data_IF_808034731083
#
_entry.id   IF_808034731083
#
_cell.length_a   1.000
_cell.length_b   1.000
_cell.length_c   1.000
_cell.angle_alpha   90.00
_cell.angle_beta   90.00
_cell.angle_gamma   90.00
#
_symmetry.space_group_name_H-M   'P 1'
#
loop_
_entity.id
_entity.type
_entity.pdbx_description
1 polymer ?
#
# COMPACT_ATOMS: atom_id res chain seq x y z
N UNK A 1 -5.76 3.42 66.69
CA UNK A 1 -4.25 3.94 66.77
C UNK A 1 -3.63 4.36 65.43
N UNK A 2 -4.21 2.92 64.55
CA UNK A 2 -3.15 2.65 63.13
C UNK A 2 -3.32 4.20 61.85
N UNK A 3 -4.87 4.93 62.02
CA UNK A 3 -4.80 6.25 61.72
C UNK A 3 -4.20 7.06 61.80
N UNK A 4 -3.65 7.31 63.20
CA UNK A 4 -2.80 8.30 63.57
C UNK A 4 -1.46 8.46 62.79
N UNK A 5 -1.04 7.30 63.20
CA UNK A 5 0.02 6.71 62.69
C UNK A 5 0.68 6.99 61.15
N UNK A 6 -0.28 6.56 60.44
CA UNK A 6 -0.78 7.11 58.97
C UNK A 6 -0.53 8.76 58.83
N UNK A 7 -1.72 9.37 59.33
CA UNK A 7 -1.59 10.90 59.42
C UNK A 7 -0.09 11.71 59.73
N UNK A 8 0.70 10.74 60.59
CA UNK A 8 2.15 11.36 61.34
C UNK A 8 3.60 10.84 60.16
N UNK A 9 3.05 10.26 59.01
CA UNK A 9 4.36 9.69 57.91
C UNK A 9 3.75 10.03 56.51
N UNK A 10 2.13 10.78 56.92
CA UNK A 10 1.84 11.67 55.02
C UNK A 10 1.99 13.11 55.36
N UNK A 11 3.47 13.86 56.25
CA UNK A 11 3.33 15.20 55.74
C UNK A 11 4.24 15.67 54.66
N UNK A 12 3.60 16.36 53.56
CA UNK A 12 3.97 16.85 52.55
C UNK A 12 5.21 17.01 52.73
N UNK A 13 6.33 17.58 52.24
CA UNK A 13 7.72 18.35 52.28
C UNK A 13 7.38 19.52 52.20
N UNK A 14 8.27 20.24 52.53
CA UNK A 14 7.66 21.66 52.45
C UNK A 14 7.66 22.37 51.43
N UNK A 15 7.72 22.09 50.31
CA UNK A 15 7.56 22.53 48.92
C UNK A 15 6.87 21.95 47.81
N UNK A 16 6.47 20.65 48.30
CA UNK A 16 5.44 19.89 47.55
C UNK A 16 4.05 20.84 47.67
N UNK A 17 3.79 21.99 47.91
CA UNK A 17 2.47 22.99 47.31
C UNK A 17 3.08 23.87 46.92
N UNK A 18 4.75 24.17 46.49
CA UNK A 18 5.26 25.22 46.06
C UNK A 18 4.98 25.25 44.15
N UNK A 19 4.70 26.13 43.61
CA UNK A 19 3.97 26.24 41.95
C UNK A 19 5.32 25.30 41.31
N UNK A 20 5.58 24.68 40.47
CA UNK A 20 6.33 24.10 40.06
C UNK A 20 6.88 24.85 38.81
N UNK A 21 5.97 25.42 38.10
CA UNK A 21 6.43 26.76 37.06
C UNK A 21 6.72 27.69 37.21
N UNK A 22 7.19 28.82 36.62
CA UNK A 22 7.01 30.31 36.64
C UNK A 22 5.85 30.79 35.92
N UNK A 23 5.86 32.19 36.00
CA UNK A 23 4.50 32.80 35.40
C UNK A 23 4.63 32.48 34.12
N UNK A 24 3.21 32.22 33.45
CA UNK A 24 2.77 31.87 32.42
C UNK A 24 3.00 32.72 31.06
N UNK A 25 3.79 32.56 30.37
CA UNK A 25 3.85 33.11 28.83
C UNK A 25 2.58 33.15 28.24
N UNK A 26 1.51 34.10 28.60
CA UNK A 26 0.53 34.30 27.76
C UNK A 26 0.35 34.22 26.59
N UNK A 27 1.52 35.36 25.99
CA UNK A 27 1.90 35.99 24.67
C UNK A 27 2.02 34.62 23.80
N UNK A 28 2.50 33.83 24.54
CA UNK A 28 3.41 32.75 23.46
C UNK A 28 2.10 31.71 23.63
N UNK A 29 1.47 31.28 24.54
CA UNK A 29 0.26 30.47 24.98
C UNK A 29 -1.16 30.89 24.07
N UNK A 30 -1.37 32.25 23.56
CA UNK A 30 -2.28 33.09 23.14
C UNK A 30 -1.75 32.71 21.16
N UNK A 31 -0.70 32.63 20.86
CA UNK A 31 0.36 32.87 19.45
C UNK A 31 -0.08 31.51 19.02
N UNK A 32 0.25 30.27 19.80
CA UNK A 32 0.27 28.65 19.43
C UNK A 32 -1.53 28.81 19.65
N UNK A 33 -2.14 29.07 20.53
CA UNK A 33 -3.76 28.52 20.07
C UNK A 33 -4.12 29.57 18.58
N UNK A 34 -4.08 30.60 18.41
CA UNK A 34 -4.16 30.90 17.30
C UNK A 34 -3.50 30.45 15.77
N UNK A 35 -2.17 29.83 16.29
CA UNK A 35 -1.67 29.24 15.04
C UNK A 35 -2.25 27.36 14.75
N UNK A 36 -2.97 27.37 15.66
CA UNK A 36 -4.08 25.99 15.98
C UNK A 36 -5.06 26.55 14.95
N UNK A 37 -5.84 27.04 15.57
CA UNK A 37 -6.96 27.91 14.55
C UNK A 37 -6.49 27.63 12.98
N UNK A 38 -5.67 28.79 12.81
CA UNK A 38 -5.24 28.78 11.34
C UNK A 38 -4.89 27.80 10.58
N UNK A 39 -4.54 26.94 11.28
CA UNK A 39 -3.52 25.12 11.12
C UNK A 39 -5.17 24.53 10.20
N UNK A 40 -6.16 24.52 11.32
CA UNK A 40 -7.73 23.64 11.22
C UNK A 40 -8.50 24.82 9.54
N UNK A 41 -8.03 25.82 10.08
CA UNK A 41 -8.79 26.62 8.56
C UNK A 41 -8.39 26.18 7.31
N UNK A 42 -6.62 26.57 7.20
CA UNK A 42 -6.29 26.39 6.03
C UNK A 42 -5.92 24.54 5.65
N UNK A 43 -6.49 23.91 6.98
CA UNK A 43 -6.71 22.37 6.39
C UNK A 43 -7.93 22.18 5.42
N UNK A 44 -8.59 22.97 6.08
CA UNK A 44 -10.45 22.77 5.65
C UNK A 44 -10.22 23.09 4.48
N UNK A 45 -9.77 24.18 3.49
CA UNK A 45 -9.86 24.45 2.72
C UNK A 45 -8.59 23.73 1.64
N UNK A 46 -7.41 23.52 2.47
CA UNK A 46 -6.52 22.52 1.46
C UNK A 46 -7.62 21.29 0.98
N UNK A 47 -8.23 20.27 2.46
CA UNK A 47 -9.13 19.23 1.66
C UNK A 47 -10.04 19.59 0.55
N UNK A 48 -10.71 21.03 0.48
CA UNK A 48 -11.78 20.74 -0.13
C UNK A 48 -11.21 21.02 -1.29
N UNK A 49 -10.11 21.57 -1.90
CA UNK A 49 -9.24 21.98 -2.98
C UNK A 49 -8.85 20.14 -3.46
N UNK A 50 -8.25 19.27 -2.67
CA UNK A 50 -7.99 18.05 -2.81
C UNK A 50 -9.09 17.22 -3.52
N UNK A 51 -9.79 17.35 -2.76
CA UNK A 51 -11.50 16.71 -3.24
C UNK A 51 -11.91 17.02 -4.42
N UNK A 52 -11.84 18.54 -5.19
CA UNK A 52 -12.66 18.93 -5.94
C UNK A 52 -11.14 17.91 -7.42
N UNK A 53 -10.53 18.29 -6.79
CA UNK A 53 -8.81 17.43 -7.78
C UNK A 53 -8.82 16.40 -7.93
N UNK A 54 -9.40 15.38 -6.70
CA UNK A 54 -9.81 14.07 -6.81
C UNK A 54 -11.13 13.19 -8.06
N UNK A 55 -12.21 14.55 -7.97
CA UNK A 55 -12.98 14.12 -7.86
C UNK A 55 -13.76 14.43 -10.25
N UNK A 56 -12.41 15.92 -9.91
CA UNK A 56 -12.67 16.51 -11.65
C UNK A 56 -11.48 16.10 -12.33
N UNK A 57 -10.25 15.65 -11.91
CA UNK A 57 -9.03 15.30 -12.35
C UNK A 57 -8.99 13.85 -12.88
N UNK A 58 -9.05 13.08 -11.05
CA UNK A 58 -8.37 11.67 -11.20
C UNK A 58 -9.41 11.02 -11.40
N UNK A 59 -10.60 11.30 -11.37
CA UNK A 59 -11.75 10.35 -11.99
C UNK A 59 -12.21 10.17 -12.84
N UNK A 60 -12.00 11.18 -13.71
CA UNK A 60 -12.26 11.47 -14.98
C UNK A 60 -11.10 10.52 -15.91
N UNK A 61 -9.30 11.05 -15.13
CA UNK A 61 -8.72 10.35 -16.20
C UNK A 61 -8.41 8.24 -15.81
N UNK A 62 -8.94 8.08 -14.57
CA UNK A 62 -9.02 7.15 -14.60
C UNK A 62 -10.23 6.39 -15.69
N UNK A 63 -11.10 7.51 -15.55
CA UNK A 63 -12.41 6.50 -16.48
C UNK A 63 -11.66 6.41 -17.88
N UNK A 64 -10.54 7.55 -18.68
CA UNK A 64 -10.28 7.37 -19.89
C UNK A 64 -9.27 6.32 -20.10
N UNK A 65 -8.31 6.11 -18.82
CA UNK A 65 -7.78 4.99 -19.13
C UNK A 65 -8.19 3.62 -18.89
N UNK A 66 -9.24 3.45 -18.37
CA UNK A 66 -9.92 1.88 -18.20
C UNK A 66 -10.56 1.69 -19.23
N UNK A 67 -11.13 2.73 -20.05
CA UNK A 67 -11.66 2.48 -21.40
C UNK A 67 -10.25 2.15 -22.08
N UNK A 68 -9.50 2.58 -22.26
CA UNK A 68 -8.47 2.20 -23.30
C UNK A 68 -7.66 0.59 -22.69
N UNK A 69 -7.53 0.66 -21.58
CA UNK A 69 -7.34 -0.66 -20.94
C UNK A 69 -7.99 -1.72 -21.59
N UNK A 70 -9.32 -1.23 -21.35
CA UNK A 70 -10.57 -2.46 -21.53
C UNK A 70 -10.27 -2.60 -22.88
N UNK A 71 -9.88 -1.54 -24.05
CA UNK A 71 -10.29 -2.32 -25.79
C UNK A 71 -8.73 -3.11 -25.63
N UNK A 72 -7.85 -2.65 -25.24
CA UNK A 72 -6.58 -3.16 -25.85
C UNK A 72 -6.66 -4.86 -25.05
N UNK A 73 -7.12 -4.93 -23.33
CA UNK A 73 -7.30 -6.28 -22.48
C UNK A 73 -8.49 -7.02 -23.66
N UNK A 74 -9.19 -6.63 -24.36
CA UNK A 74 -9.86 -7.25 -25.17
C UNK A 74 -9.40 -8.02 -26.16
N UNK A 75 -8.19 -7.20 -26.94
CA UNK A 75 -7.64 -7.53 -28.04
C UNK A 75 -6.82 -9.05 -27.69
N UNK A 76 -6.04 -8.43 -25.98
CA UNK A 76 -5.05 -9.67 -25.71
C UNK A 76 -5.85 -10.69 -25.38
N UNK A 77 -6.71 -10.54 -25.16
CA UNK A 77 -8.21 -11.59 -24.62
C UNK A 77 -8.53 -12.78 -25.33
N UNK A 78 -8.54 -12.30 -26.75
CA UNK A 78 -9.14 -13.04 -28.11
C UNK A 78 -7.45 -13.21 -28.33
N UNK A 79 -6.43 -13.05 -28.40
CA UNK A 79 -4.77 -13.48 -28.90
C UNK A 79 -4.60 -15.16 -28.03
N UNK A 80 -4.80 -14.84 -26.68
CA UNK A 80 -4.86 -15.45 -25.90
C UNK A 80 -5.67 -16.47 -25.86
N UNK A 81 -6.80 -16.73 -26.41
CA UNK A 81 -7.73 -17.83 -26.74
C UNK A 81 -7.45 -18.17 -28.39
N UNK A 82 -6.34 -17.66 -29.21
CA UNK A 82 -6.10 -18.05 -30.55
C UNK A 82 -4.77 -19.31 -30.03
N UNK A 83 -4.10 -18.89 -29.08
CA UNK A 83 -3.13 -19.65 -28.84
C UNK A 83 -3.61 -20.61 -28.24
N UNK A 84 -4.30 -20.54 -26.95
CA UNK A 84 -4.73 -21.88 -26.38
C UNK A 84 -5.16 -22.99 -27.75
N UNK A 85 -5.29 -22.76 -28.73
CA UNK A 85 -5.95 -24.11 -29.85
C UNK A 85 -4.53 -24.05 -30.56
N UNK A 86 -3.55 -23.67 -30.72
CA UNK A 86 -2.56 -23.80 -31.03
C UNK A 86 -2.07 -25.25 -30.73
N UNK A 87 -1.63 -26.37 -31.46
CA UNK A 87 -0.71 -27.55 -30.56
C UNK A 87 0.66 -27.37 -30.32
N UNK A 88 1.12 -27.91 -29.66
CA UNK A 88 2.54 -28.42 -29.59
C UNK A 88 3.58 -28.44 -30.03
N UNK A 89 3.41 -29.16 -31.10
CA UNK A 89 4.34 -29.34 -31.69
C UNK A 89 4.70 -28.31 -33.00
N UNK A 90 3.55 -26.96 -32.74
CA UNK A 90 3.65 -25.98 -33.67
C UNK A 90 3.84 -24.63 -32.67
N UNK A 91 4.36 -25.14 -31.65
CA UNK A 91 5.22 -24.28 -30.64
C UNK A 91 6.09 -23.78 -30.79
N UNK A 92 6.68 -22.18 -30.38
CA UNK A 92 8.23 -22.77 -31.53
C UNK A 92 8.96 -22.63 -30.43
N UNK A 93 10.27 -23.88 -30.70
CA UNK A 93 11.33 -23.85 -29.88
C UNK A 93 11.61 -22.94 -29.21
N UNK A 94 11.88 -23.04 -27.53
CA UNK A 94 12.42 -22.31 -26.72
C UNK A 94 14.04 -22.09 -27.07
N UNK A 95 14.18 -20.93 -26.75
CA UNK A 95 15.94 -20.77 -26.52
C UNK A 95 16.96 -21.53 -25.19
N UNK A 96 18.13 -21.71 -25.49
CA UNK A 96 18.18 -22.84 -23.61
C UNK A 96 18.47 -21.68 -22.75
N UNK A 97 18.34 -20.67 -22.79
CA UNK A 97 18.19 -19.63 -21.89
C UNK A 97 16.56 -19.35 -21.45
N UNK A 98 15.73 -20.02 -21.99
CA UNK A 98 14.10 -20.06 -21.49
C UNK A 98 14.23 -21.23 -21.02
N UNK A 99 12.74 -21.16 -19.71
CA UNK A 99 12.57 -22.27 -19.13
C UNK A 99 13.66 -23.16 -18.27
N UNK A 100 14.46 -22.60 -18.19
CA UNK A 100 15.64 -23.70 -17.64
C UNK A 100 15.22 -23.97 -16.13
N UNK A 101 15.27 -25.31 -15.83
CA UNK A 101 15.35 -25.98 -14.19
C UNK A 101 16.25 -26.44 -13.73
N UNK A 102 17.21 -26.01 -13.48
CA UNK A 102 18.91 -26.60 -13.11
C UNK A 102 18.36 -27.53 -11.37
N UNK A 103 17.15 -27.17 -10.62
CA UNK A 103 16.72 -28.02 -9.89
C UNK A 103 14.91 -28.05 -10.20
N UNK A 104 14.52 -29.37 -9.80
CA UNK A 104 12.70 -28.91 -10.10
C UNK A 104 12.38 -28.02 -9.04
N UNK A 105 11.36 -27.67 -9.05
CA UNK A 105 10.60 -26.79 -7.80
C UNK A 105 10.40 -27.80 -7.02
N UNK A 106 10.34 -27.14 -5.55
CA UNK A 106 9.71 -28.42 -4.59
C UNK A 106 8.08 -28.45 -4.37
N UNK A 107 7.67 -28.46 -5.02
CA UNK A 107 5.96 -28.37 -5.22
C UNK A 107 5.36 -28.39 -6.72
N UNK A 108 3.94 -29.07 -6.84
CA UNK A 108 3.53 -29.69 -7.83
C UNK A 108 4.50 -30.54 -8.78
N UNK A 109 4.69 -30.54 -9.76
CA UNK A 109 5.17 -30.91 -10.41
C UNK A 109 6.62 -31.05 -11.14
N UNK A 110 7.13 -29.86 -9.91
CA UNK A 110 8.41 -29.50 -10.21
C UNK A 110 8.91 -28.43 -11.17
N UNK A 111 8.01 -27.97 -12.27
CA UNK A 111 8.45 -27.48 -13.57
C UNK A 111 7.78 -25.89 -13.27
N UNK A 112 5.86 -25.87 -12.76
CA UNK A 112 5.49 -24.61 -12.60
C UNK A 112 5.51 -23.67 -11.52
N UNK A 113 5.67 -22.21 -11.96
CA UNK A 113 5.77 -21.47 -11.36
C UNK A 113 4.37 -21.03 -10.41
N UNK A 114 4.44 -19.91 -9.41
CA UNK A 114 3.24 -19.41 -8.93
C UNK A 114 2.44 -19.41 -9.58
N UNK A 115 3.22 -18.48 -10.33
CA UNK A 115 1.62 -17.63 -11.63
C UNK A 115 2.23 -17.98 -12.61
N UNK A 116 1.97 -19.39 -12.95
CA UNK A 116 1.91 -20.11 -14.46
C UNK A 116 0.82 -20.04 -14.80
N UNK A 117 0.69 -19.58 -15.93
CA UNK A 117 -0.51 -19.57 -17.15
C UNK A 117 0.05 -20.41 -18.25
N UNK A 118 -0.97 -21.97 -18.65
CA UNK A 118 0.00 -22.73 -19.30
C UNK A 118 -0.85 -22.77 -20.50
N UNK A 119 -0.99 -21.46 -21.50
CA UNK A 119 -1.97 -20.92 -22.34
C UNK A 119 -0.60 -20.55 -22.96
N UNK A 120 0.00 -19.17 -22.19
CA UNK A 120 1.22 -18.78 -22.55
C UNK A 120 2.66 -18.72 -21.90
N UNK A 121 2.69 -19.81 -20.82
CA UNK A 121 4.31 -20.36 -20.22
C UNK A 121 4.24 -21.73 -20.60
N UNK A 122 4.58 -22.38 -21.66
CA UNK A 122 4.32 -23.38 -22.35
C UNK A 122 5.96 -23.86 -21.73
N UNK A 123 5.88 -25.00 -21.18
CA UNK A 123 7.40 -25.53 -21.39
C UNK A 123 7.51 -27.17 -22.30
N UNK A 124 7.63 -27.24 -23.60
CA UNK A 124 7.58 -28.45 -24.47
C UNK A 124 8.95 -28.75 -24.50
N UNK A 125 8.72 -30.11 -23.99
CA UNK A 125 10.09 -30.97 -24.20
C UNK A 125 10.13 -30.85 -26.07
N UNK A 126 11.25 -30.51 -26.60
CA UNK A 126 11.38 -31.04 -28.20
C UNK A 126 12.69 -31.85 -27.79
N UNK A 127 13.12 -32.80 -27.37
CA UNK A 127 13.95 -33.99 -27.40
C UNK A 127 13.47 -34.79 -28.78
N UNK A 128 12.54 -35.22 -29.04
CA UNK A 128 11.87 -36.36 -30.10
C UNK A 128 12.34 -35.72 -31.21
N UNK A 129 12.67 -34.16 -31.73
CA UNK A 129 12.61 -34.11 -33.18
C UNK A 129 14.42 -33.63 -33.84
#
# INVERSE_FOLDING_TARGET
MLRQAIRRYSSLPPYALKPAFGPADKAAAKAFKESLEATSHHAKETSGLWKKITFFVAVPSIALAAVNTYFVEEEHAKHREHLKHVPDQDWPKDYEFQNIRSKPFFWGDGDKTLFWNPVVNRHVSHDDA
#
